data_IF_435245088813
#
_entry.id   IF_435245088813
#
_cell.length_a   1.000
_cell.length_b   1.000
_cell.length_c   1.000
_cell.angle_alpha   90.00
_cell.angle_beta   90.00
_cell.angle_gamma   90.00
#
_symmetry.space_group_name_H-M   'P 1'
#
loop_
_entity.id
_entity.type
_entity.pdbx_description
1 polymer ?
#
# COMPACT_ATOMS: atom_id res chain seq x y z
N UNK A 1 -56.45 -99.86 36.91
CA UNK A 1 -55.09 -99.69 36.92
C UNK A 1 -54.12 -100.14 35.94
N UNK A 2 -54.05 -100.57 34.31
CA UNK A 2 -53.62 -100.27 33.40
C UNK A 2 -53.70 -98.94 32.02
N UNK A 3 -55.29 -98.23 32.18
CA UNK A 3 -54.76 -96.90 31.50
C UNK A 3 -54.29 -95.41 32.27
N UNK A 4 -53.66 -95.90 33.28
CA UNK A 4 -53.08 -94.53 33.89
C UNK A 4 -51.37 -94.26 33.79
N UNK A 5 -50.83 -95.71 33.82
CA UNK A 5 -49.21 -95.65 33.62
C UNK A 5 -49.43 -95.67 31.49
N UNK A 6 -50.06 -95.97 30.47
CA UNK A 6 -49.51 -95.30 29.76
C UNK A 6 -50.05 -94.23 29.14
N UNK A 7 -51.09 -93.34 30.00
CA UNK A 7 -51.09 -92.09 29.74
C UNK A 7 -49.79 -91.21 30.37
N UNK A 8 -49.61 -91.57 31.80
CA UNK A 8 -48.23 -90.76 31.91
C UNK A 8 -46.84 -91.05 31.27
N UNK A 9 -46.75 -92.31 29.93
CA UNK A 9 -45.44 -92.47 29.67
C UNK A 9 -45.62 -91.44 28.60
N UNK A 10 -46.47 -92.03 28.34
CA UNK A 10 -46.83 -90.81 26.81
C UNK A 10 -46.72 -89.21 26.84
N UNK A 11 -46.65 -89.15 28.33
CA UNK A 11 -46.69 -87.90 28.74
C UNK A 11 -45.53 -87.20 28.67
N UNK A 12 -44.48 -88.26 29.18
CA UNK A 12 -42.68 -87.82 29.50
C UNK A 12 -42.20 -87.86 28.10
N UNK A 13 -42.33 -89.28 27.09
CA UNK A 13 -42.14 -88.76 25.86
C UNK A 13 -42.26 -87.59 25.01
N UNK A 14 -43.40 -87.28 25.30
CA UNK A 14 -43.78 -86.15 24.55
C UNK A 14 -43.04 -84.88 25.00
N UNK A 15 -42.91 -84.93 26.04
CA UNK A 15 -41.68 -83.63 27.11
C UNK A 15 -40.43 -83.80 26.37
N UNK A 16 -39.92 -85.08 26.41
CA UNK A 16 -38.42 -85.48 26.16
C UNK A 16 -38.61 -84.72 24.49
N UNK A 17 -39.50 -85.52 23.39
CA UNK A 17 -39.28 -85.21 22.32
C UNK A 17 -39.81 -83.24 22.08
N UNK A 18 -40.25 -82.78 22.79
CA UNK A 18 -39.95 -81.42 22.66
C UNK A 18 -38.66 -80.76 23.39
N UNK A 19 -38.41 -80.95 24.29
CA UNK A 19 -37.12 -80.75 24.64
C UNK A 19 -36.02 -80.97 23.78
N UNK A 20 -36.13 -82.16 22.85
CA UNK A 20 -35.02 -82.42 22.28
C UNK A 20 -34.91 -81.03 20.55
N UNK A 21 -36.43 -81.58 20.30
CA UNK A 21 -36.76 -80.34 19.16
C UNK A 21 -36.66 -78.58 19.25
N UNK A 22 -36.64 -78.47 20.67
CA UNK A 22 -36.20 -76.83 21.41
C UNK A 22 -35.63 -76.59 21.05
N UNK A 23 -34.03 -77.84 21.89
CA UNK A 23 -32.47 -77.80 21.81
C UNK A 23 -31.55 -77.62 20.14
N UNK A 24 -32.89 -78.48 19.46
CA UNK A 24 -31.74 -78.50 17.99
C UNK A 24 -32.06 -77.43 17.49
N UNK A 25 -33.83 -76.61 17.30
CA UNK A 25 -33.62 -75.37 17.15
C UNK A 25 -32.54 -74.10 17.67
N UNK A 26 -32.88 -74.50 19.19
CA UNK A 26 -31.80 -73.65 19.88
C UNK A 26 -30.37 -73.24 18.88
N UNK A 27 -29.97 -75.30 18.44
CA UNK A 27 -28.73 -75.32 17.97
C UNK A 27 -28.70 -74.76 16.86
N UNK A 28 -29.61 -74.94 16.13
CA UNK A 28 -30.08 -74.21 13.99
C UNK A 28 -30.08 -72.84 14.38
N UNK A 29 -30.62 -72.00 15.27
CA UNK A 29 -30.65 -70.53 15.80
C UNK A 29 -29.16 -69.97 16.11
N UNK A 30 -28.45 -70.87 16.88
CA UNK A 30 -27.04 -70.12 16.97
C UNK A 30 -25.98 -70.79 15.86
N UNK A 31 -26.20 -71.35 15.20
CA UNK A 31 -24.90 -71.74 13.84
C UNK A 31 -25.68 -70.85 12.72
N UNK A 32 -26.87 -70.21 12.53
CA UNK A 32 -27.14 -69.53 12.11
C UNK A 32 -26.82 -67.96 12.42
N UNK A 33 -26.97 -67.52 13.15
CA UNK A 33 -25.92 -66.25 13.94
C UNK A 33 -24.60 -66.13 13.93
N UNK A 34 -24.44 -67.41 14.26
CA UNK A 34 -22.55 -67.53 14.16
C UNK A 34 -22.08 -67.50 11.96
N UNK A 35 -23.08 -67.90 11.48
CA UNK A 35 -22.81 -67.39 10.25
C UNK A 35 -22.78 -65.82 9.40
N UNK A 36 -23.83 -65.74 10.20
CA UNK A 36 -24.60 -64.36 9.75
C UNK A 36 -23.42 -63.35 10.02
N UNK A 37 -22.86 -63.59 11.30
CA UNK A 37 -21.54 -62.67 11.63
C UNK A 37 -20.42 -63.04 11.34
N UNK A 38 -20.17 -63.97 10.74
CA UNK A 38 -18.94 -64.44 9.72
C UNK A 38 -19.08 -63.79 8.64
N UNK A 39 -19.92 -63.84 7.59
CA UNK A 39 -20.74 -63.34 6.59
C UNK A 39 -20.33 -61.64 6.85
N UNK A 40 -20.85 -61.47 7.97
CA UNK A 40 -21.21 -59.35 8.22
C UNK A 40 -18.80 -59.30 8.40
N UNK A 41 -18.48 -60.09 9.25
CA UNK A 41 -16.77 -59.84 8.82
C UNK A 41 -16.42 -59.86 7.97
N UNK A 42 -16.47 -60.81 6.70
CA UNK A 42 -15.83 -60.91 5.78
C UNK A 42 -16.23 -59.51 4.81
N UNK A 43 -17.55 -59.48 4.88
CA UNK A 43 -17.81 -58.03 4.01
C UNK A 43 -17.36 -56.73 4.60
N UNK A 44 -17.22 -56.62 6.05
CA UNK A 44 -16.69 -55.17 6.60
C UNK A 44 -15.04 -55.18 5.76
N UNK A 45 -14.57 -56.48 6.51
CA UNK A 45 -13.49 -56.67 5.65
C UNK A 45 -12.62 -56.65 4.36
N UNK A 46 -13.38 -57.01 3.34
CA UNK A 46 -13.42 -56.52 2.15
C UNK A 46 -13.66 -55.47 1.64
N UNK A 47 -14.79 -54.24 2.44
CA UNK A 47 -15.26 -53.14 2.33
C UNK A 47 -13.97 -52.24 2.63
N UNK A 48 -13.26 -52.55 3.27
CA UNK A 48 -12.37 -51.54 4.12
C UNK A 48 -11.14 -52.23 3.41
N UNK A 49 -10.50 -53.05 2.86
CA UNK A 49 -9.38 -53.38 1.54
C UNK A 49 -9.69 -52.98 0.75
N UNK A 50 -10.77 -52.45 -0.05
CA UNK A 50 -11.34 -51.84 -0.93
C UNK A 50 -11.11 -50.41 -1.13
N UNK A 51 -11.40 -49.65 0.33
CA UNK A 51 -11.05 -48.69 0.42
C UNK A 51 -9.71 -48.01 0.28
N UNK A 52 -9.17 -49.00 1.18
CA UNK A 52 -7.60 -48.66 1.09
C UNK A 52 -7.05 -48.44 -0.04
N UNK A 53 -7.57 -49.24 -0.87
CA UNK A 53 -6.82 -49.85 -2.63
C UNK A 53 -6.90 -48.12 -2.96
N UNK A 54 -8.56 -47.80 -3.20
CA UNK A 54 -8.95 -46.61 -3.54
C UNK A 54 -7.90 -45.25 -3.07
N UNK A 55 -8.09 -45.20 -1.49
CA UNK A 55 -7.51 -44.01 -1.36
C UNK A 55 -5.55 -43.91 -1.52
N UNK A 56 -5.11 -45.18 -1.47
CA UNK A 56 -3.70 -45.34 -2.04
C UNK A 56 -3.75 -45.12 -3.62
N UNK A 57 -4.59 -45.41 -4.47
CA UNK A 57 -4.35 -44.57 -5.82
C UNK A 57 -4.93 -43.32 -5.79
N UNK A 58 -5.81 -42.67 -5.32
CA UNK A 58 -5.89 -41.57 -5.31
C UNK A 58 -4.47 -40.85 -4.77
N UNK A 59 -4.07 -41.24 -4.01
CA UNK A 59 -2.99 -40.28 -3.53
C UNK A 59 -1.64 -40.52 -4.18
N UNK A 60 -1.45 -41.77 -5.45
CA UNK A 60 -0.73 -42.11 -6.43
C UNK A 60 -1.07 -41.15 -7.30
N UNK A 61 -2.23 -40.63 -7.39
CA UNK A 61 -2.49 -39.87 -8.31
C UNK A 61 -2.46 -38.42 -8.56
N UNK A 62 -2.70 -37.70 -7.26
CA UNK A 62 -2.48 -36.89 -6.80
C UNK A 62 -0.98 -36.39 -6.83
N UNK A 63 -0.08 -37.48 -6.79
CA UNK A 63 1.42 -37.10 -6.56
C UNK A 63 1.95 -37.09 -7.87
N UNK A 64 1.82 -37.95 -9.32
CA UNK A 64 1.50 -38.06 -10.13
C UNK A 64 1.24 -36.21 -10.83
N UNK A 65 -0.18 -36.00 -10.63
CA UNK A 65 -0.32 -34.63 -11.12
C UNK A 65 0.19 -33.21 -10.67
N UNK A 66 0.79 -33.67 -8.92
CA UNK A 66 1.26 -32.08 -8.23
C UNK A 66 3.38 -32.72 -9.26
N UNK A 67 3.87 -33.41 -9.17
CA UNK A 67 4.94 -33.74 -10.19
C UNK A 67 5.08 -33.14 -11.35
N UNK A 68 3.92 -33.43 -12.30
CA UNK A 68 3.57 -32.97 -13.28
C UNK A 68 4.01 -31.64 -13.28
N UNK A 69 2.88 -30.69 -12.58
CA UNK A 69 2.65 -29.19 -12.35
C UNK A 69 3.60 -28.43 -11.96
N UNK A 70 4.96 -29.31 -11.26
CA UNK A 70 6.28 -28.82 -11.04
C UNK A 70 6.64 -28.69 -12.35
N UNK A 71 6.70 -29.98 -12.89
CA UNK A 71 7.72 -29.83 -14.23
C UNK A 71 7.41 -28.48 -14.93
N UNK A 72 6.04 -28.79 -15.59
CA UNK A 72 5.24 -28.08 -16.45
C UNK A 72 5.81 -25.89 -15.50
N UNK A 73 5.96 -25.79 -14.30
CA UNK A 73 6.34 -24.91 -13.84
C UNK A 73 7.86 -24.24 -14.06
N UNK A 74 8.55 -25.49 -14.09
CA UNK A 74 9.88 -25.44 -14.18
C UNK A 74 10.03 -24.96 -15.78
N UNK A 75 9.44 -25.64 -16.87
CA UNK A 75 10.03 -25.77 -17.67
C UNK A 75 9.62 -24.05 -18.50
N UNK A 76 8.14 -23.63 -18.14
CA UNK A 76 7.98 -22.45 -18.24
C UNK A 76 8.64 -21.09 -17.50
N UNK A 77 9.53 -21.43 -16.63
CA UNK A 77 10.39 -20.75 -15.75
C UNK A 77 11.50 -20.39 -16.58
N UNK A 78 12.15 -21.80 -17.15
CA UNK A 78 13.23 -21.92 -17.66
C UNK A 78 13.04 -21.11 -19.11
N UNK A 79 12.09 -21.45 -19.72
CA UNK A 79 11.65 -20.88 -21.11
C UNK A 79 11.42 -18.91 -20.68
N UNK A 80 11.13 -18.71 -20.02
CA UNK A 80 10.76 -17.34 -19.53
C UNK A 80 12.44 -17.02 -19.21
N UNK A 81 12.59 -17.78 -18.68
CA UNK A 81 14.47 -17.13 -18.24
C UNK A 81 15.34 -16.78 -19.55
N UNK A 82 15.38 -18.17 -20.61
CA UNK A 82 15.91 -17.88 -21.33
C UNK A 82 15.42 -16.72 -22.82
N UNK A 83 14.17 -16.42 -22.81
CA UNK A 83 13.83 -15.38 -23.50
C UNK A 83 14.22 -13.95 -22.91
N UNK A 84 14.23 -13.75 -21.75
CA UNK A 84 14.68 -12.86 -20.56
C UNK A 84 16.00 -12.64 -21.01
N UNK A 85 17.07 -14.10 -21.39
CA UNK A 85 18.56 -13.91 -21.86
C UNK A 85 18.32 -13.16 -23.26
N UNK A 86 17.98 -13.52 -24.35
CA UNK A 86 18.08 -13.45 -25.51
C UNK A 86 17.67 -12.04 -25.57
N UNK A 87 16.47 -11.18 -24.90
CA UNK A 87 16.01 -10.09 -25.34
C UNK A 87 17.48 -9.04 -24.59
N UNK A 88 17.70 -9.18 -23.03
CA UNK A 88 19.08 -8.90 -22.62
C UNK A 88 20.27 -8.68 -23.35
N UNK A 89 20.25 -10.06 -24.34
CA UNK A 89 21.53 -9.77 -25.08
C UNK A 89 21.32 -8.98 -26.57
N UNK A 90 19.96 -8.95 -27.15
CA UNK A 90 19.50 -8.17 -28.36
C UNK A 90 19.36 -6.61 -27.66
N UNK A 91 19.28 -6.60 -26.70
CA UNK A 91 19.78 -4.81 -25.95
C UNK A 91 20.97 -4.93 -25.81
N UNK A 92 21.86 -5.52 -25.33
CA UNK A 92 23.45 -5.22 -24.78
C UNK A 92 23.92 -5.08 -26.51
N UNK A 93 23.55 -5.67 -27.62
CA UNK A 93 24.00 -5.76 -29.07
C UNK A 93 23.24 -4.25 -29.66
N UNK A 94 22.02 -3.78 -29.41
CA UNK A 94 21.86 -2.36 -30.08
C UNK A 94 22.46 -1.21 -29.05
N UNK A 95 22.67 -1.79 -27.78
CA UNK A 95 23.66 -0.73 -26.95
C UNK A 95 25.35 -0.59 -27.17
N UNK A 96 25.47 -1.62 -28.19
CA UNK A 96 26.91 -1.44 -28.37
C UNK A 96 27.30 -0.90 -29.60
N UNK A 97 26.14 -1.29 -30.99
CA UNK A 97 25.92 -0.99 -31.73
C UNK A 97 25.94 0.90 -32.06
N UNK A 98 24.67 1.55 -30.99
CA UNK A 98 24.63 2.22 -30.86
C UNK A 98 26.16 3.21 -30.43
N UNK A 99 26.92 2.69 -29.01
CA UNK A 99 28.10 2.75 -28.82
C UNK A 99 29.29 3.18 -29.90
N UNK A 100 29.22 1.94 -30.31
CA UNK A 100 30.03 1.92 -31.55
C UNK A 100 29.75 3.29 -32.41
N UNK A 101 28.20 3.52 -33.20
CA UNK A 101 28.29 4.76 -34.11
C UNK A 101 28.24 6.19 -33.56
N UNK A 102 28.12 6.08 -32.30
CA UNK A 102 28.43 7.44 -31.05
C UNK A 102 30.11 7.73 -31.11
N UNK A 103 30.69 6.47 -31.28
CA UNK A 103 32.23 6.40 -31.29
C UNK A 103 32.80 7.26 -32.57
N UNK A 104 32.16 6.77 -33.51
CA UNK A 104 32.62 6.78 -34.84
C UNK A 104 31.92 8.94 -35.53
N UNK A 105 30.74 8.95 -34.90
CA UNK A 105 30.55 10.61 -35.00
C UNK A 105 31.07 11.30 -33.84
N UNK A 106 31.45 11.00 -33.06
CA UNK A 106 32.46 11.80 -32.00
C UNK A 106 33.58 11.72 -32.69
N UNK A 107 34.63 10.80 -33.23
CA UNK A 107 35.71 10.77 -34.11
C UNK A 107 35.82 11.48 -35.31
N UNK A 108 34.72 11.56 -35.95
CA UNK A 108 34.81 12.16 -37.45
C UNK A 108 33.99 13.96 -36.69
N UNK A 109 33.51 14.46 -35.73
CA UNK A 109 33.22 15.37 -35.05
C UNK A 109 34.52 16.21 -34.64
N UNK A 110 35.75 15.32 -33.71
CA UNK A 110 37.18 15.30 -33.57
C UNK A 110 37.71 15.83 -34.95
N UNK A 111 37.89 15.27 -35.54
CA UNK A 111 39.02 15.39 -37.18
C UNK A 111 38.21 16.82 -37.79
N UNK A 112 36.99 17.10 -37.74
CA UNK A 112 36.26 17.87 -38.44
C UNK A 112 36.65 19.01 -37.66
N UNK A 113 36.63 19.02 -36.09
CA UNK A 113 37.00 20.68 -34.89
C UNK A 113 38.24 20.25 -35.30
N UNK A 114 39.62 19.63 -35.15
CA UNK A 114 41.30 19.90 -35.59
C UNK A 114 41.20 20.47 -36.54
N UNK A 115 40.80 20.32 -37.81
CA UNK A 115 40.52 20.66 -39.03
C UNK A 115 40.16 22.85 -39.00
N UNK A 116 38.92 22.97 -38.47
CA UNK A 116 38.96 23.74 -38.07
C UNK A 116 39.18 24.77 -37.24
N UNK A 117 40.06 24.12 -36.27
CA UNK A 117 40.96 25.00 -35.49
C UNK A 117 42.43 25.21 -35.81
N UNK A 118 42.48 24.48 -36.88
CA UNK A 118 43.94 24.48 -37.61
C UNK A 118 43.52 26.08 -38.89
N UNK A 119 42.40 25.97 -39.00
CA UNK A 119 41.98 26.86 -40.45
C UNK A 119 41.93 28.50 -39.62
N UNK A 120 40.93 28.12 -38.02
CA UNK A 120 41.14 29.63 -37.30
C UNK A 120 42.53 30.13 -37.14
N UNK A 121 43.57 29.21 -36.43
CA UNK A 121 44.72 29.75 -36.24
C UNK A 121 45.58 30.15 -37.04
N UNK A 122 45.30 30.10 -38.19
CA UNK A 122 45.97 30.12 -39.80
C UNK A 122 45.39 31.94 -39.43
N UNK A 123 44.48 32.37 -39.04
CA UNK A 123 44.29 34.18 -38.97
C UNK A 123 45.61 34.95 -37.95
N UNK A 124 46.24 35.85 -38.50
CA UNK A 124 47.32 36.78 -38.27
C UNK A 124 46.63 37.91 -37.62
N UNK A 125 45.57 38.68 -38.34
CA UNK A 125 44.59 39.72 -37.83
C UNK A 125 43.80 39.81 -36.42
N UNK A 126 43.52 40.68 -36.41
CA UNK A 126 43.20 41.29 -34.29
C UNK A 126 41.96 40.70 -34.63
N UNK A 127 41.00 41.03 -35.35
CA UNK A 127 39.98 39.97 -34.81
C UNK A 127 39.77 38.76 -35.23
N UNK A 128 40.39 37.94 -35.92
CA UNK A 128 40.79 36.27 -35.27
C UNK A 128 41.24 36.16 -34.43
N UNK A 129 42.32 36.67 -33.42
CA UNK A 129 42.44 36.77 -32.41
C UNK A 129 41.29 36.91 -31.40
N UNK A 130 40.60 37.81 -31.35
CA UNK A 130 39.39 38.15 -30.45
C UNK A 130 38.71 37.08 -30.73
N UNK A 131 38.28 36.87 -31.99
CA UNK A 131 37.20 35.65 -32.05
C UNK A 131 37.38 34.12 -31.14
N UNK A 132 38.76 33.90 -31.62
CA UNK A 132 39.56 32.79 -30.85
C UNK A 132 39.83 33.01 -29.34
N UNK A 133 40.36 34.23 -28.86
CA UNK A 133 40.39 34.14 -27.44
C UNK A 133 38.77 33.78 -26.74
N UNK A 134 38.15 34.78 -27.31
CA UNK A 134 36.23 34.54 -26.91
C UNK A 134 35.85 33.22 -27.26
N UNK A 135 36.04 32.53 -28.26
CA UNK A 135 35.60 31.16 -28.20
C UNK A 135 36.57 30.07 -27.82
N UNK A 136 37.45 30.21 -26.83
CA UNK A 136 38.12 29.64 -26.05
C UNK A 136 37.42 29.68 -24.52
N UNK A 137 37.31 31.45 -24.35
CA UNK A 137 36.50 31.44 -22.97
C UNK A 137 35.28 30.65 -22.98
N UNK A 138 34.48 30.60 -23.90
CA UNK A 138 33.29 29.78 -24.19
C UNK A 138 33.20 28.31 -24.31
N UNK A 139 34.30 27.80 -24.50
CA UNK A 139 34.19 26.53 -24.40
C UNK A 139 34.43 26.30 -22.94
N UNK A 140 35.58 27.15 -22.38
CA UNK A 140 35.70 27.20 -20.61
C UNK A 140 34.09 27.19 -19.80
N UNK A 141 33.43 28.05 -20.27
CA UNK A 141 32.57 28.06 -19.68
C UNK A 141 31.31 27.39 -19.77
N UNK A 142 31.12 26.60 -21.19
CA UNK A 142 30.12 25.69 -21.49
C UNK A 142 30.80 24.95 -20.61
N UNK A 143 31.76 24.05 -19.88
CA UNK A 143 32.45 22.77 -19.22
C UNK A 143 31.90 23.45 -17.59
N UNK A 144 31.51 24.83 -17.13
CA UNK A 144 31.29 24.89 -15.91
C UNK A 144 29.71 24.94 -15.92
N UNK A 145 29.24 25.39 -17.11
CA UNK A 145 27.63 25.19 -17.94
C UNK A 145 27.29 23.31 -16.95
N UNK A 146 28.08 22.24 -18.05
CA UNK A 146 28.00 21.23 -17.59
C UNK A 146 27.95 20.64 -16.87
N UNK A 147 29.11 21.29 -15.58
CA UNK A 147 29.08 21.18 -14.31
C UNK A 147 27.86 21.25 -13.31
N UNK A 148 27.23 22.27 -13.48
CA UNK A 148 25.69 22.74 -12.98
C UNK A 148 25.19 21.80 -13.16
N UNK A 149 24.87 21.37 -14.30
CA UNK A 149 23.70 20.87 -14.76
C UNK A 149 24.12 19.55 -14.29
N UNK A 150 25.23 18.91 -14.13
CA UNK A 150 25.51 18.02 -13.98
C UNK A 150 25.02 17.74 -11.94
N UNK A 151 25.56 18.39 -11.75
CA UNK A 151 25.35 18.64 -10.05
C UNK A 151 23.31 18.90 -9.92
N UNK A 152 22.68 19.51 -10.73
CA UNK A 152 21.33 20.15 -10.86
C UNK A 152 20.86 18.41 -10.56
N UNK A 153 21.34 18.17 -12.03
CA UNK A 153 20.61 16.66 -12.58
C UNK A 153 21.17 15.32 -10.99
N UNK A 154 22.30 15.49 -10.51
CA UNK A 154 21.81 14.53 -9.47
C UNK A 154 21.45 14.61 -7.83
N UNK A 155 21.41 16.32 -7.61
CA UNK A 155 19.93 16.45 -6.61
C UNK A 155 19.05 16.56 -7.15
N UNK A 156 18.21 16.65 -8.26
CA UNK A 156 16.96 16.24 -8.75
C UNK A 156 17.19 14.54 -8.75
N UNK A 157 17.75 13.72 -9.27
CA UNK A 157 17.95 12.08 -8.87
C UNK A 157 17.87 11.66 -7.79
N UNK A 158 18.31 12.58 -6.63
CA UNK A 158 17.75 12.46 -5.33
C UNK A 158 16.34 12.77 -4.85
N UNK A 159 15.84 13.88 -5.08
CA UNK A 159 14.54 13.79 -5.43
C UNK A 159 13.38 13.07 -5.29
N UNK A 160 14.00 12.27 -6.96
CA UNK A 160 13.04 11.30 -7.43
C UNK A 160 13.27 9.71 -6.18
N UNK A 161 14.90 9.82 -6.19
CA UNK A 161 14.23 8.33 -4.80
C UNK A 161 14.00 8.55 -3.65
N UNK A 162 14.14 9.85 -3.34
CA UNK A 162 13.21 9.87 -1.65
C UNK A 162 11.95 10.03 -2.26
N UNK A 163 10.98 10.69 -3.54
CA UNK A 163 10.11 10.07 -4.13
C UNK A 163 9.21 8.73 -4.22
N UNK A 164 10.53 8.13 -4.58
CA UNK A 164 9.78 6.22 -4.67
C UNK A 164 10.41 5.81 -3.48
N UNK A 165 10.62 5.75 -2.86
CA UNK A 165 11.00 5.38 -1.34
C UNK A 165 9.63 5.54 -0.78
N UNK A 166 8.87 6.94 -0.68
CA UNK A 166 7.75 6.94 -0.13
C UNK A 166 6.83 6.45 -0.87
N UNK A 167 6.74 6.26 -1.77
CA UNK A 167 5.62 5.16 -2.51
C UNK A 167 5.89 3.79 -2.21
N UNK A 168 7.00 3.11 -1.83
CA UNK A 168 7.48 2.20 -1.77
C UNK A 168 6.49 1.43 -0.17
N UNK A 169 7.19 2.74 0.85
CA UNK A 169 6.57 2.78 2.34
C UNK A 169 5.38 2.41 1.84
N UNK A 170 4.70 3.78 1.21
CA UNK A 170 3.12 3.50 1.48
C UNK A 170 2.74 2.43 0.72
N UNK A 171 2.94 2.04 -0.72
CA UNK A 171 2.53 0.76 -0.85
C UNK A 171 2.55 -0.40 -0.33
N UNK A 172 3.82 -0.53 0.50
CA UNK A 172 4.28 -1.84 1.26
C UNK A 172 2.52 -1.93 2.64
N UNK A 173 2.69 -0.18 3.30
CA UNK A 173 1.46 0.16 4.15
C UNK A 173 -0.14 -0.66 3.52
N UNK A 174 0.12 -0.22 2.71
CA UNK A 174 -1.50 -0.23 2.24
C UNK A 174 -1.74 -1.79 1.77
N UNK A 175 -0.15 -3.13 1.91
CA UNK A 175 -0.64 -4.43 1.66
C UNK A 175 -0.85 -4.92 3.55
N UNK A 176 -0.37 -4.16 4.05
CA UNK A 176 -0.64 -4.15 5.78
C UNK A 176 0.51 -4.77 6.39
N UNK A 177 1.99 -4.52 5.09
CA UNK A 177 3.50 -4.94 5.68
C UNK A 177 3.86 -3.69 6.25
N UNK A 178 4.57 -3.49 7.54
CA UNK A 178 4.63 -2.92 8.02
C UNK A 178 6.46 -2.72 7.60
N UNK A 179 6.73 -1.45 7.33
CA UNK A 179 8.34 -1.49 7.35
C UNK A 179 8.94 0.11 8.19
N UNK A 180 10.00 -0.33 8.96
CA UNK A 180 10.11 1.01 10.04
C UNK A 180 10.29 2.12 9.07
N UNK A 181 9.58 3.48 9.47
CA UNK A 181 9.96 4.84 9.20
C UNK A 181 11.32 5.27 8.91
N UNK A 182 11.70 5.74 7.44
CA UNK A 182 13.21 5.96 7.34
C UNK A 182 13.30 7.00 8.13
N UNK A 183 14.69 7.15 8.99
CA UNK A 183 14.56 8.74 9.58
C UNK A 183 14.63 10.17 8.73
N UNK A 184 13.83 11.32 9.41
CA UNK A 184 13.68 12.36 8.87
C UNK A 184 14.53 13.23 8.30
N UNK A 185 14.99 13.22 7.36
CA UNK A 185 16.26 13.38 6.07
C UNK A 185 15.53 14.97 6.39
N UNK A 186 16.58 15.86 6.99
CA UNK A 186 16.68 17.57 6.65
C UNK A 186 16.26 17.83 5.16
N UNK A 187 15.53 17.94 4.53
CA UNK A 187 15.41 18.57 3.32
C UNK A 187 15.47 19.86 2.51
N UNK A 188 15.93 20.94 4.36
CA UNK A 188 16.37 22.59 4.06
C UNK A 188 17.48 22.68 3.05
N UNK A 189 18.45 21.99 3.33
CA UNK A 189 19.91 22.27 2.47
C UNK A 189 19.94 21.99 1.25
N UNK A 190 19.14 20.37 1.15
CA UNK A 190 18.91 20.39 -0.79
C UNK A 190 17.92 21.12 -1.30
N UNK A 191 16.94 21.73 -0.88
CA UNK A 191 16.01 23.06 -1.34
C UNK A 191 17.15 23.62 -1.77
N UNK A 192 17.37 24.43 -0.69
CA UNK A 192 18.64 25.70 -0.49
C UNK A 192 19.79 25.59 -2.01
N UNK A 193 19.84 24.01 -1.82
CA UNK A 193 21.00 23.96 -2.79
C UNK A 193 20.64 23.87 -4.33
N UNK A 194 19.58 23.32 -4.60
CA UNK A 194 18.30 23.21 -5.45
C UNK A 194 17.85 24.76 -6.27
N UNK A 195 17.93 25.70 -5.73
CA UNK A 195 17.59 26.86 -5.51
C UNK A 195 19.08 27.53 -5.68
N UNK A 196 19.83 27.52 -5.33
CA UNK A 196 21.50 28.27 -5.95
C UNK A 196 21.91 27.65 -6.86
N UNK A 197 21.62 26.31 -7.83
CA UNK A 197 21.41 25.65 -9.02
C UNK A 197 20.91 26.29 -10.48
N UNK A 198 19.66 26.36 -9.26
CA UNK A 198 18.63 27.28 -10.50
C UNK A 198 18.86 28.47 -11.05
N UNK A 199 19.73 29.30 -9.83
CA UNK A 199 20.26 30.67 -10.03
C UNK A 199 21.24 30.74 -10.63
N UNK A 200 22.63 29.70 -10.50
CA UNK A 200 23.81 29.87 -11.42
C UNK A 200 23.49 29.21 -12.76
N UNK A 201 22.48 28.12 -12.95
CA UNK A 201 22.31 28.00 -14.13
C UNK A 201 22.01 29.04 -15.30
N UNK A 202 20.68 29.64 -14.53
CA UNK A 202 20.38 30.78 -15.39
C UNK A 202 20.81 31.95 -15.68
N UNK A 203 21.89 32.21 -14.56
CA UNK A 203 22.86 33.78 -14.69
C UNK A 203 24.46 32.70 -15.65
N UNK A 204 24.50 31.58 -15.82
CA UNK A 204 26.02 31.28 -16.83
C UNK A 204 24.64 31.39 -17.89
N UNK A 205 23.77 30.44 -18.20
CA UNK A 205 23.06 30.70 -19.46
C UNK A 205 22.90 32.21 -19.97
N UNK A 206 22.63 32.80 -18.88
CA UNK A 206 22.46 34.46 -19.35
C UNK A 206 23.87 34.84 -20.28
N UNK A 207 25.09 34.77 -19.13
CA UNK A 207 26.18 35.18 -20.02
C UNK A 207 26.54 34.75 -21.20
N UNK A 208 27.02 33.18 -21.34
CA UNK A 208 26.76 32.77 -22.33
C UNK A 208 26.79 33.00 -23.76
N UNK A 209 25.02 33.21 -23.58
CA UNK A 209 24.23 34.04 -24.44
C UNK A 209 25.00 35.19 -25.29
N UNK A 210 25.02 36.19 -23.78
CA UNK A 210 25.61 37.46 -24.29
C UNK A 210 27.01 37.01 -25.35
N UNK A 211 27.76 36.25 -24.66
CA UNK A 211 29.36 36.25 -25.03
C UNK A 211 29.21 35.60 -26.25
N UNK A 212 28.25 34.44 -26.85
CA UNK A 212 27.98 34.34 -28.31
C UNK A 212 27.56 35.19 -29.02
N UNK A 213 26.98 36.38 -28.89
CA UNK A 213 26.27 37.76 -29.49
C UNK A 213 27.44 38.53 -29.78
N UNK A 214 28.21 38.22 -28.54
CA UNK A 214 29.70 39.38 -29.14
C UNK A 214 30.64 38.62 -29.93
N UNK A 215 30.83 37.43 -29.90
CA UNK A 215 31.51 36.54 -30.54
C UNK A 215 31.02 36.52 -31.69
N UNK A 216 29.60 36.51 -32.47
CA UNK A 216 29.21 36.74 -33.30
C UNK A 216 29.35 37.97 -34.21
N UNK A 217 29.22 38.96 -33.33
CA UNK A 217 29.57 40.60 -34.03
C UNK A 217 31.27 40.72 -34.46
N UNK A 218 31.26 39.95 -33.29
CA UNK A 218 33.23 39.73 -33.70
C UNK A 218 33.19 39.37 -35.16
N UNK A 219 32.80 38.27 -35.26
CA UNK A 219 32.95 37.65 -36.79
C UNK A 219 32.28 38.47 -37.95
N UNK A 220 31.28 39.11 -37.48
CA UNK A 220 30.32 40.18 -38.77
C UNK A 220 31.55 41.32 -39.20
N UNK A 221 32.05 41.72 -37.57
CA UNK A 221 33.39 42.60 -38.41
C UNK A 221 34.74 42.21 -38.82
N UNK A 222 34.87 40.82 -38.36
CA UNK A 222 36.01 40.26 -39.46
C UNK A 222 35.47 40.34 -41.39
N UNK A 223 34.10 39.87 -41.28
CA UNK A 223 33.82 40.03 -42.49
C UNK A 223 33.43 41.61 -43.33
N UNK A 224 33.42 42.72 -42.38
CA UNK A 224 33.72 43.45 -43.40
C UNK A 224 35.12 43.58 -43.95
N UNK A 225 36.27 43.70 -43.05
CA UNK A 225 37.63 43.31 -43.59
C UNK A 225 37.75 42.32 -44.66
N UNK A 226 37.12 41.09 -44.32
CA UNK A 226 37.42 40.16 -45.47
C UNK A 226 36.09 39.14 -45.78
N UNK A 227 36.03 39.74 -46.90
CA UNK A 227 34.74 39.32 -47.42
C UNK A 227 34.07 38.05 -47.88
N UNK A 228 35.37 37.17 -48.38
CA UNK A 228 35.17 35.98 -48.83
C UNK A 228 34.67 34.95 -47.48
N UNK A 229 33.22 34.72 -47.48
CA UNK A 229 32.36 33.74 -46.51
C UNK A 229 33.38 32.66 -46.58
N UNK A 230 33.37 31.97 -47.65
CA UNK A 230 34.04 30.38 -47.98
C UNK A 230 35.59 30.66 -47.98
N UNK A 231 35.85 31.30 -47.45
CA UNK A 231 37.36 30.77 -47.31
C UNK A 231 37.29 29.75 -45.95
N UNK A 232 38.70 29.01 -45.75
CA UNK A 232 38.64 28.50 -44.93
C UNK A 232 38.40 28.51 -43.02
N UNK A 233 39.09 30.12 -42.73
CA UNK A 233 39.08 30.52 -41.90
C UNK A 233 37.57 30.85 -41.24
N UNK A 234 36.93 31.65 -42.27
CA UNK A 234 35.81 32.32 -42.00
C UNK A 234 35.08 31.04 -41.74
N UNK A 235 34.92 30.22 -43.00
CA UNK A 235 33.41 29.19 -42.42
C UNK A 235 34.27 28.39 -41.03
N UNK A 236 35.34 28.07 -41.03
CA UNK A 236 35.56 27.28 -39.55
C UNK A 236 35.55 28.71 -38.05
N UNK A 237 34.97 30.01 -38.34
CA UNK A 237 34.72 30.82 -37.23
C UNK A 237 32.85 30.69 -37.37
N UNK A 238 32.56 30.48 -38.43
CA UNK A 238 30.99 30.02 -38.42
C UNK A 238 30.55 28.96 -38.04
N UNK A 239 31.48 27.94 -38.63
CA UNK A 239 30.80 26.52 -38.02
C UNK A 239 30.88 26.50 -35.98
N UNK A 240 32.23 27.05 -35.53
CA UNK A 240 32.18 27.25 -34.23
C UNK A 240 31.15 27.92 -33.76
N UNK A 241 30.73 29.24 -34.71
CA UNK A 241 29.72 29.75 -34.11
C UNK A 241 28.37 29.04 -33.40
N UNK A 242 28.16 28.64 -34.92
CA UNK A 242 26.67 27.33 -35.01
C UNK A 242 27.16 25.98 -33.76
N UNK A 243 28.06 26.00 -33.95
CA UNK A 243 28.43 24.79 -32.71
C UNK A 243 27.90 25.08 -31.24
N UNK A 244 28.27 26.56 -30.96
CA UNK A 244 28.09 27.19 -29.54
C UNK A 244 26.49 27.43 -29.25
N UNK A 245 26.03 28.25 -30.35
CA UNK A 245 24.85 28.10 -30.20
C UNK A 245 23.43 27.23 -29.95
N UNK A 246 23.89 25.94 -30.99
CA UNK A 246 23.41 24.82 -30.64
C UNK A 246 23.80 24.07 -29.56
N UNK A 247 24.80 24.21 -29.09
CA UNK A 247 25.20 23.72 -27.27
C UNK A 247 24.48 24.58 -26.20
N UNK A 248 24.48 25.84 -26.20
CA UNK A 248 23.61 26.68 -25.52
C UNK A 248 22.15 26.13 -25.87
N UNK A 249 21.67 25.98 -26.98
CA UNK A 249 20.14 25.58 -26.85
C UNK A 249 19.81 24.23 -26.49
N UNK A 250 20.76 23.47 -26.75
CA UNK A 250 20.55 22.20 -25.72
C UNK A 250 20.46 22.29 -24.59
N UNK A 251 21.62 22.81 -24.06
CA UNK A 251 21.53 23.28 -22.55
C UNK A 251 20.79 23.82 -21.88
N UNK A 252 19.80 24.87 -22.60
CA UNK A 252 18.80 25.50 -22.05
C UNK A 252 17.23 24.44 -22.05
N UNK A 253 17.16 23.27 -23.18
CA UNK A 253 16.58 22.37 -23.05
C UNK A 253 16.44 21.44 -22.32
N UNK A 254 17.96 21.03 -21.54
CA UNK A 254 17.98 20.20 -20.74
C UNK A 254 17.52 20.74 -19.24
N UNK A 255 18.02 22.04 -19.29
CA UNK A 255 17.69 22.28 -17.98
C UNK A 255 16.16 23.01 -17.85
N UNK A 256 15.66 23.01 -19.18
CA UNK A 256 13.99 23.41 -19.16
C UNK A 256 13.46 21.93 -18.65
N UNK A 257 13.78 20.84 -18.74
CA UNK A 257 13.31 19.38 -18.70
C UNK A 257 13.55 19.26 -17.24
N UNK A 258 14.67 19.51 -17.15
CA UNK A 258 14.95 19.23 -15.73
C UNK A 258 14.19 19.70 -14.44
N UNK A 259 14.18 21.01 -14.69
CA UNK A 259 13.14 22.18 -14.21
C UNK A 259 11.71 21.43 -14.19
N UNK A 260 11.32 21.22 -15.14
CA UNK A 260 9.54 20.17 -15.68
C UNK A 260 9.80 19.22 -14.28
N UNK A 261 10.86 18.49 -14.75
CA UNK A 261 10.65 16.71 -13.89
C UNK A 261 10.98 17.19 -12.43
N UNK A 262 11.60 18.37 -11.51
CA UNK A 262 11.61 18.40 -10.96
C UNK A 262 10.51 18.94 -10.00
N UNK A 263 9.33 19.73 -10.63
CA UNK A 263 7.94 20.33 -10.09
C UNK A 263 6.96 19.16 -10.25
N UNK A 264 7.16 18.20 -11.24
CA UNK A 264 6.72 16.92 -11.21
C UNK A 264 6.91 15.94 -9.83
N UNK A 265 8.20 16.04 -9.67
CA UNK A 265 8.54 15.64 -8.34
C UNK A 265 8.16 16.03 -7.04
N UNK A 266 8.07 17.22 -7.08
CA UNK A 266 6.99 18.21 -6.09
C UNK A 266 5.66 17.35 -6.08
N UNK A 267 5.17 17.76 -6.63
CA UNK A 267 3.54 17.57 -7.19
C UNK A 267 3.08 16.07 -6.33
N UNK A 268 3.93 14.87 -6.99
CA UNK A 268 3.92 13.61 -6.83
C UNK A 268 3.98 13.54 -4.97
N UNK A 269 5.03 13.69 -4.73
CA UNK A 269 5.88 13.39 -3.33
C UNK A 269 4.45 14.62 -2.40
N UNK A 270 3.81 15.36 -2.98
CA UNK A 270 2.51 16.11 -2.01
C UNK A 270 1.18 15.22 -2.14
N UNK A 271 1.42 14.18 -3.16
CA UNK A 271 0.21 13.48 -3.40
C UNK A 271 0.53 12.70 -2.58
N UNK A 272 1.66 11.89 -2.41
CA UNK A 272 1.87 10.51 -1.70
C UNK A 272 2.42 11.07 -0.24
N UNK A 273 2.58 11.97 0.23
CA UNK A 273 2.58 12.65 1.73
C UNK A 273 0.72 12.59 2.25
N UNK A 274 0.03 13.16 1.49
CA UNK A 274 -1.26 13.09 1.80
C UNK A 274 -2.04 11.95 1.98
N UNK A 275 -1.34 10.68 0.91
CA UNK A 275 -1.89 9.58 1.15
C UNK A 275 -1.80 9.08 2.48
N UNK A 276 -0.41 9.31 3.03
CA UNK A 276 0.16 8.50 4.27
C UNK A 276 -0.53 9.15 5.45
N UNK A 277 -0.68 10.34 5.16
CA UNK A 277 -2.21 11.30 6.01
C UNK A 277 -2.75 10.46 6.58
N UNK A 278 -3.85 10.43 5.07
CA UNK A 278 -4.92 9.56 5.54
C UNK A 278 -5.35 8.41 6.00
N UNK A 279 -3.81 7.37 5.30
CA UNK A 279 -3.68 5.98 6.03
C UNK A 279 -3.50 6.28 7.73
N UNK A 280 -2.11 7.18 8.19
CA UNK A 280 -2.36 6.95 9.16
C UNK A 280 -3.79 7.85 9.88
N UNK A 281 -4.57 8.48 9.72
CA UNK A 281 -5.43 9.14 10.26
C UNK A 281 -6.52 7.91 10.40
N UNK A 282 -6.68 6.34 9.27
CA UNK A 282 -7.36 6.04 9.10
C UNK A 282 -6.80 4.34 10.32
N UNK A 283 -5.82 4.02 10.15
CA UNK A 283 -5.05 2.76 11.84
C UNK A 283 -5.14 3.83 12.42
N UNK A 284 -5.13 4.60 13.39
CA UNK A 284 -5.56 5.28 14.42
C UNK A 284 -6.32 5.46 14.58
N UNK A 285 -7.79 5.17 13.79
CA UNK A 285 -9.30 5.42 13.96
C UNK A 285 -9.69 4.13 14.36
N UNK A 286 -8.62 2.51 13.96
CA UNK A 286 -9.40 1.28 13.74
C UNK A 286 -8.61 0.81 15.41
N UNK A 287 -7.33 1.08 15.46
CA UNK A 287 -6.77 0.96 16.46
C UNK A 287 -7.66 1.41 18.33
N UNK A 288 -7.78 2.48 17.84
CA UNK A 288 -8.80 3.34 18.92
C UNK A 288 -9.87 2.46 19.07
N UNK A 289 -10.36 2.46 18.20
CA UNK A 289 -11.80 1.70 18.25
C UNK A 289 -12.18 0.29 18.73
N UNK A 290 -11.04 -0.48 19.01
CA UNK A 290 -10.45 -1.64 18.96
C UNK A 290 -10.17 -1.49 20.41
N UNK A 291 -9.69 -0.81 21.29
CA UNK A 291 -9.17 -0.32 22.71
C UNK A 291 -10.25 0.00 22.89
N UNK A 292 -10.98 1.07 22.68
CA UNK A 292 -12.56 1.53 23.28
C UNK A 292 -13.27 0.22 23.41
N UNK A 293 -13.58 -0.71 22.45
CA UNK A 293 -14.75 -1.88 22.53
C UNK A 293 -14.25 -2.57 24.12
N UNK A 294 -12.78 -2.82 23.96
CA UNK A 294 -12.28 -3.59 24.68
C UNK A 294 -12.08 -3.12 26.43
N UNK A 295 -11.81 -1.40 26.52
CA UNK A 295 -12.08 -0.80 27.87
C UNK A 295 -13.65 -0.97 28.44
N UNK A 296 -14.79 -0.83 27.32
CA UNK A 296 -15.70 -0.86 27.36
C UNK A 296 -16.24 -2.17 27.78
N UNK A 297 -15.74 -3.46 27.47
CA UNK A 297 -16.17 -4.99 27.97
C UNK A 297 -15.60 -4.95 29.05
N UNK A 298 -14.94 -4.32 29.97
CA UNK A 298 -13.73 -4.60 31.16
C UNK A 298 -14.85 -4.18 32.07
N UNK A 299 -15.23 -2.54 31.76
CA UNK A 299 -15.75 -1.95 32.69
C UNK A 299 -17.38 -2.62 33.11
N UNK A 300 -17.83 -3.51 31.71
CA UNK A 300 -19.23 -4.31 31.93
C UNK A 300 -18.75 -5.15 32.68
N UNK A 301 -17.68 -6.11 32.39
CA UNK A 301 -17.35 -7.24 33.27
C UNK A 301 -16.92 -6.99 34.63
N UNK A 302 -16.51 -5.90 34.79
CA UNK A 302 -15.55 -5.89 36.33
C UNK A 302 -15.84 -4.77 37.27
N UNK A 303 -17.02 -3.92 36.66
CA UNK A 303 -17.40 -3.16 37.35
C UNK A 303 -18.77 -4.06 38.66
N UNK A 304 -18.70 -3.55 39.80
CA UNK A 304 -19.45 -4.35 40.53
C UNK A 304 -20.66 -2.79 41.38
N UNK A 305 -22.10 -3.31 41.19
CA UNK A 305 -23.01 -2.57 41.70
C UNK A 305 -22.83 -1.72 42.73
N UNK A 306 -23.06 -0.67 42.97
CA UNK A 306 -22.77 0.46 44.23
C UNK A 306 -23.50 0.27 45.20
N UNK A 307 -23.07 0.36 46.59
CA UNK A 307 -23.81 0.02 47.69
C UNK A 307 -24.57 1.20 48.30
N UNK A 308 -23.95 1.91 47.55
CA UNK A 308 -24.20 3.39 47.70
C UNK A 308 -25.39 3.82 46.56
N UNK A 309 -26.44 4.43 46.91
CA UNK A 309 -27.25 4.91 45.67
C UNK A 309 -26.66 6.02 45.14
N UNK A 310 -26.12 6.10 43.94
CA UNK A 310 -25.28 7.46 43.06
C UNK A 310 -26.71 8.14 42.56
N UNK A 311 -26.23 9.34 42.25
CA UNK A 311 -27.38 10.78 42.65
C UNK A 311 -26.43 11.47 41.10
N UNK A 312 -27.03 12.41 40.52
CA UNK A 312 -26.80 13.04 39.91
C UNK A 312 -25.78 14.01 39.17
N UNK A 313 -25.27 14.56 40.75
CA UNK A 313 -23.98 15.04 41.35
C UNK A 313 -23.07 13.97 41.25
N UNK A 314 -23.11 12.74 41.10
CA UNK A 314 -22.18 12.16 41.17
C UNK A 314 -21.45 11.81 39.40
N UNK A 315 -22.29 12.08 38.45
CA UNK A 315 -22.06 12.07 36.95
C UNK A 315 -21.23 13.43 36.28
N UNK A 316 -19.96 13.22 35.70
CA UNK A 316 -19.86 14.47 34.59
C UNK A 316 -20.32 13.92 33.60
N UNK A 317 -21.45 14.81 33.10
CA UNK A 317 -21.92 14.77 31.67
C UNK A 317 -21.72 15.39 30.64
N UNK A 318 -20.06 16.18 31.20
CA UNK A 318 -19.18 16.53 29.90
C UNK A 318 -19.76 17.81 29.58
N UNK A 319 -20.24 18.19 27.75
CA UNK A 319 -20.30 18.79 27.19
C UNK A 319 -21.78 18.86 26.80
N UNK A 320 -22.77 19.91 27.21
CA UNK A 320 -24.47 20.11 27.23
C UNK A 320 -24.76 19.81 26.03
N UNK A 321 -25.23 18.84 25.75
CA UNK A 321 -26.09 18.85 24.34
C UNK A 321 -27.58 19.70 23.94
N UNK A 322 -27.95 20.24 23.14
CA UNK A 322 -29.16 20.53 22.82
C UNK A 322 -29.64 19.97 22.21
N UNK A 323 -31.14 20.01 22.70
CA UNK A 323 -32.22 18.66 23.34
C UNK A 323 -31.91 17.79 21.25
N UNK A 324 -31.52 18.69 20.64
CA UNK A 324 -31.52 17.64 19.15
C UNK A 324 -30.59 18.09 18.19
N UNK A 325 -29.93 17.14 17.99
CA UNK A 325 -28.76 17.13 16.81
C UNK A 325 -28.54 16.61 15.71
N UNK A 326 -27.83 16.76 14.80
CA UNK A 326 -27.73 15.79 13.73
C UNK A 326 -26.01 15.85 13.42
N UNK A 327 -25.85 14.46 13.09
CA UNK A 327 -24.25 14.33 13.28
C UNK A 327 -24.02 13.24 11.93
N UNK A 328 -22.99 13.50 11.17
CA UNK A 328 -22.49 12.90 9.98
C UNK A 328 -21.43 11.88 10.15
N UNK A 329 -21.39 10.90 9.15
CA UNK A 329 -20.20 10.25 8.89
C UNK A 329 -19.26 9.42 10.07
N UNK A 330 -20.39 9.13 11.29
CA UNK A 330 -19.67 8.31 12.25
C UNK A 330 -19.65 6.83 11.78
N UNK A 331 -17.89 6.16 11.40
CA UNK A 331 -17.73 5.34 10.65
C UNK A 331 -17.97 4.00 11.42
N UNK A 332 -18.22 3.76 13.12
CA UNK A 332 -18.54 2.73 13.86
C UNK A 332 -19.94 2.87 14.32
N UNK A 333 -20.87 3.50 13.86
CA UNK A 333 -22.18 3.48 14.57
C UNK A 333 -23.24 3.73 13.27
N UNK A 334 -24.27 3.37 13.63
CA UNK A 334 -25.22 3.22 12.38
C UNK A 334 -26.38 4.43 11.88
N UNK A 335 -26.54 4.44 11.25
CA UNK A 335 -27.66 5.41 11.27
C UNK A 335 -29.03 5.26 12.18
N UNK A 336 -29.47 6.49 12.68
CA UNK A 336 -30.52 6.63 13.63
C UNK A 336 -30.79 7.35 14.71
N UNK A 337 -31.72 7.58 15.80
CA UNK A 337 -31.52 8.62 16.59
C UNK A 337 -31.38 7.49 18.21
N UNK A 338 -29.90 8.12 18.88
CA UNK A 338 -29.20 7.82 19.72
C UNK A 338 -29.67 9.04 21.14
N UNK A 339 -30.19 8.00 22.43
CA UNK A 339 -30.53 8.74 23.72
C UNK A 339 -29.04 9.34 24.15
N UNK A 340 -28.50 10.00 23.93
CA UNK A 340 -27.05 10.48 24.52
C UNK A 340 -27.36 11.04 26.32
N UNK A 341 -26.10 10.32 26.71
CA UNK A 341 -26.59 10.74 28.42
C UNK A 341 -25.25 11.48 28.32
N UNK A 342 -23.93 11.04 27.71
CA UNK A 342 -23.10 12.13 28.31
C UNK A 342 -22.22 12.41 27.11
N UNK A 343 -21.27 13.20 26.70
CA UNK A 343 -19.96 13.43 26.33
C UNK A 343 -18.84 14.13 26.40
N UNK A 344 -17.90 13.51 26.08
CA UNK A 344 -16.64 13.81 26.73
C UNK A 344 -15.53 13.60 25.51
N UNK A 345 -14.56 14.29 25.64
CA UNK A 345 -13.33 14.35 24.59
C UNK A 345 -11.85 13.96 25.33
N UNK A 346 -12.47 13.33 26.23
CA UNK A 346 -11.43 12.46 27.20
C UNK A 346 -11.77 10.92 27.33
N UNK A 347 -10.79 10.19 26.92
CA UNK A 347 -11.21 8.34 27.47
C UNK A 347 -11.26 8.38 29.29
N UNK A 348 -10.81 8.94 29.54
CA UNK A 348 -10.72 8.96 31.21
C UNK A 348 -11.93 9.03 32.28
N UNK A 349 -12.62 10.51 31.46
CA UNK A 349 -13.87 11.03 31.88
C UNK A 349 -14.89 9.87 31.19
N UNK A 350 -14.85 9.38 30.04
CA UNK A 350 -15.58 8.26 29.08
C UNK A 350 -15.81 7.45 30.59
N UNK A 351 -14.61 6.69 30.67
CA UNK A 351 -14.67 5.63 31.13
C UNK A 351 -15.39 5.61 32.70
N UNK A 352 -14.88 6.89 33.11
CA UNK A 352 -15.59 7.30 34.57
C UNK A 352 -17.07 6.86 34.84
N UNK A 353 -17.75 7.82 33.35
CA UNK A 353 -19.04 7.40 33.41
C UNK A 353 -19.41 5.98 33.20
N UNK A 354 -19.11 5.75 32.08
CA UNK A 354 -19.52 4.22 32.21
C UNK A 354 -19.36 3.13 33.05
N UNK A 355 -18.12 3.75 33.70
CA UNK A 355 -18.08 2.65 35.29
C UNK A 355 -19.31 3.23 36.28
N UNK A 356 -19.95 4.59 36.72
CA UNK A 356 -20.52 5.04 37.30
C UNK A 356 -22.32 4.44 36.70
N UNK A 357 -22.42 4.43 35.67
CA UNK A 357 -23.27 4.12 35.19
C UNK A 357 -23.78 2.65 35.03
N UNK A 358 -22.10 1.97 35.00
CA UNK A 358 -23.01 0.28 35.38
C UNK A 358 -22.52 0.13 36.66
N UNK A 359 -22.21 0.96 37.45
CA UNK A 359 -22.56 0.78 39.07
C UNK A 359 -23.78 1.09 39.58
N UNK A 360 -24.44 1.94 38.62
CA UNK A 360 -25.96 2.57 38.88
C UNK A 360 -26.95 1.17 38.07
N UNK A 361 -26.32 0.27 38.12
CA UNK A 361 -27.31 -1.02 37.11
C UNK A 361 -27.40 -0.32 35.65
N UNK A 362 -27.03 0.56 35.00
CA UNK A 362 -27.20 0.38 33.44
C UNK A 362 -25.98 -0.32 32.50
N UNK A 363 -26.25 -1.74 32.24
CA UNK A 363 -25.63 -2.33 31.75
C UNK A 363 -25.35 -2.56 30.27
N UNK A 364 -26.22 -1.86 29.46
CA UNK A 364 -26.37 -1.59 27.92
C UNK A 364 -26.01 -0.66 27.72
N UNK A 365 -25.22 0.43 28.54
CA UNK A 365 -24.66 1.37 27.91
C UNK A 365 -23.49 1.31 27.06
N UNK A 366 -23.29 2.03 25.93
CA UNK A 366 -22.14 2.26 24.70
C UNK A 366 -21.92 3.72 24.60
N UNK A 367 -21.19 3.29 23.32
CA UNK A 367 -20.42 4.86 22.89
C UNK A 367 -20.38 4.99 21.43
N UNK A 368 -20.41 6.08 20.76
CA UNK A 368 -19.28 5.89 19.43
C UNK A 368 -18.51 7.52 19.92
N UNK A 369 -18.10 7.42 18.86
CA UNK A 369 -16.31 7.87 18.53
C UNK A 369 -16.40 9.33 17.46
N UNK A 370 -16.82 10.51 17.34
CA UNK A 370 -17.21 11.25 16.18
C UNK A 370 -15.33 11.73 16.19
N UNK A 371 -15.02 11.30 15.27
CA UNK A 371 -13.23 12.00 14.58
C UNK A 371 -13.51 12.96 14.68
N UNK A 372 -14.55 14.03 13.58
CA UNK A 372 -14.09 15.58 13.52
C UNK A 372 -14.49 16.13 14.53
N UNK A 373 -15.19 16.13 15.68
CA UNK A 373 -15.43 16.65 16.92
C UNK A 373 -13.98 16.01 18.53
N UNK A 374 -14.08 15.11 17.78
CA UNK A 374 -12.59 14.46 18.67
C UNK A 374 -13.59 14.24 20.60
N UNK A 375 -14.88 13.59 20.22
CA UNK A 375 -15.73 13.28 21.17
C UNK A 375 -16.64 12.01 21.48
N UNK A 376 -16.43 11.70 22.37
CA UNK A 376 -17.63 10.32 22.89
C UNK A 376 -18.41 11.00 23.09
N UNK A 377 -19.93 10.40 22.56
CA UNK A 377 -21.26 10.15 22.58
C UNK A 377 -21.23 9.00 23.42
N UNK A 378 -22.01 8.91 24.61
CA UNK A 378 -22.19 7.83 25.65
C UNK A 378 -23.39 7.91 25.30
N UNK A 379 -24.37 6.61 25.10
CA UNK A 379 -26.13 6.36 25.17
C UNK A 379 -25.97 5.05 25.67
N UNK A 380 -27.08 4.34 25.57
CA UNK A 380 -27.87 3.13 26.10
C UNK A 380 -28.79 2.77 25.25
N UNK A 381 -29.71 3.37 24.24
CA UNK A 381 -30.49 3.56 23.56
C UNK A 381 -30.38 4.05 21.75
N UNK A 382 -30.71 3.29 20.97
CA UNK A 382 -30.91 3.38 19.99
C UNK A 382 -31.91 3.11 19.16
N UNK A 383 -32.92 3.84 18.71
CA UNK A 383 -34.16 3.50 17.77
C UNK A 383 -34.02 4.70 16.30
N UNK A 384 -34.96 4.15 15.50
CA UNK A 384 -34.58 4.18 14.00
C UNK A 384 -35.60 5.29 13.90
N UNK A 385 -36.46 5.66 14.29
CA UNK A 385 -37.24 6.65 14.20
C UNK A 385 -37.60 7.78 15.18
N UNK A 386 -37.93 9.02 14.44
CA UNK A 386 -37.97 10.51 15.40
C UNK A 386 -38.83 10.27 16.46
N UNK A 387 -39.99 9.39 16.26
CA UNK A 387 -41.34 9.56 17.12
C UNK A 387 -41.05 8.28 18.27
N UNK A 388 -40.32 7.65 18.18
CA UNK A 388 -40.07 6.55 19.15
C UNK A 388 -39.06 7.09 19.98
N UNK A 389 -37.88 7.89 19.45
CA UNK A 389 -36.76 8.54 20.12
C UNK A 389 -37.40 9.94 21.31
N UNK A 390 -38.23 10.78 20.57
CA UNK A 390 -39.54 11.12 21.44
C UNK A 390 -40.17 10.49 22.61
N UNK A 391 -40.72 9.37 22.38
CA UNK A 391 -41.19 8.79 23.37
C UNK A 391 -40.32 8.33 24.39
N UNK A 392 -39.17 7.63 23.92
CA UNK A 392 -38.11 7.34 24.83
C UNK A 392 -37.71 8.01 25.97
N UNK A 393 -37.22 9.47 25.15
CA UNK A 393 -37.19 10.59 26.28
C UNK A 393 -38.23 10.97 27.37
N UNK A 394 -39.56 11.01 26.61
CA UNK A 394 -40.53 11.06 27.69
C UNK A 394 -41.06 10.16 28.66
N UNK A 395 -39.98 8.93 28.29
CA UNK A 395 -40.43 7.75 29.47
C UNK A 395 -38.72 7.15 30.21
N UNK A 396 -37.84 8.41 29.97
CA UNK A 396 -36.39 7.96 30.86
C UNK A 396 -35.92 8.08 32.11
N UNK A 397 -37.46 8.28 33.05
CA UNK A 397 -37.68 8.32 33.89
C UNK A 397 -36.59 9.17 35.11
N UNK A 398 -35.84 9.01 36.24
CA UNK A 398 -35.57 9.80 37.12
C UNK A 398 -34.03 9.16 37.38
N UNK A 399 -33.66 8.34 36.97
CA UNK A 399 -32.30 7.62 37.26
C UNK A 399 -30.91 9.00 37.37
N UNK A 400 -30.36 8.74 38.22
CA UNK A 400 -29.29 9.71 37.95
C UNK A 400 -28.37 10.07 36.73
N UNK A 401 -27.81 9.06 35.89
CA UNK A 401 -27.48 8.92 34.64
C UNK A 401 -28.36 10.08 33.28
N UNK A 402 -29.54 9.68 33.68
CA UNK A 402 -30.58 10.67 32.74
C UNK A 402 -30.71 12.19 32.81
N UNK A 403 -29.66 12.74 33.71
CA UNK A 403 -30.26 14.28 34.16
C UNK A 403 -29.45 15.45 32.63
N UNK A 404 -28.84 14.76 32.05
CA UNK A 404 -29.26 15.64 30.53
C UNK A 404 -28.79 15.09 29.46
N UNK A 405 -29.81 13.82 29.41
CA UNK A 405 -30.17 13.09 28.27
C UNK A 405 -30.29 13.70 27.13
N UNK A 406 -30.02 13.46 25.72
CA UNK A 406 -30.45 14.40 24.64
C UNK A 406 -30.43 13.03 23.35
N UNK A 407 -31.67 13.95 22.29
CA UNK A 407 -31.78 12.81 20.92
C UNK A 407 -30.21 13.37 20.02
N UNK A 408 -29.61 12.33 19.96
CA UNK A 408 -28.73 12.85 18.41
C UNK A 408 -28.95 11.53 17.35
N UNK A 409 -29.52 12.71 16.15
CA UNK A 409 -29.37 11.80 15.03
C UNK A 409 -28.34 11.55 14.37
N UNK A 410 -28.16 10.40 14.14
CA UNK A 410 -26.67 9.93 13.19
C UNK A 410 -27.32 9.64 12.18
N UNK A 411 -25.97 9.98 10.91
CA UNK A 411 -26.61 10.23 9.59
C UNK A 411 -24.76 9.37 8.72
N UNK A 412 -25.01 8.25 8.38
CA UNK A 412 -24.44 7.57 7.96
C UNK A 412 -24.39 7.14 6.32
#
# INVERSE_FOLDING_TARGET
MAAEAKAKADAEAQQAKLAAENKAKADADAQQAKLAAEAKAKADADAQQAKLAADAKAKADMAAEQARLLADQRAKADAEANEKLKAEEEVRQLRLAEEAQQAKLLADAKAKADADALARAAATDEAGKAIDNLALSLDESAKTQDDLLTQFNATVANKQKDLDDLKEENDLSDKGIYKEPKPFKSVAAENSQIEALKLQIAEANRIQKDEIARLTNLYNERLKKFPNKNDATNRAYLEKINQLKAAQLKMEADSAALLANLERIKAETEIEKKRRIKQAAYENDQGRYAQDLAALKRIKETTKPSSTPLTASDFDFGEDQSNMQIIKNIKNADSGFYLIIAVHSSVEKRDEFLTKAVAAGRTDVNFFYNVTTSKYYIYYEKVDGLQEAQKAMESKGNAPYNGKMAIVKVEN
#
